data_IF_518972096995
#
_entry.id   IF_518972096995
#
_cell.length_a   1.000
_cell.length_b   1.000
_cell.length_c   1.000
_cell.angle_alpha   90.00
_cell.angle_beta   90.00
_cell.angle_gamma   90.00
#
_symmetry.space_group_name_H-M   'P 1'
#
loop_
_entity.id
_entity.type
_entity.pdbx_description
1 polymer ?
#
# COMPACT_ATOMS: atom_id res chain seq x y z
N UNK A 1 1.20 0.48 -5.09
CA UNK A 1 -0.25 -0.32 -5.64
C UNK A 1 -1.40 1.22 -5.19
N UNK A 2 -0.60 1.83 -4.58
CA UNK A 2 -1.64 3.35 -4.00
C UNK A 2 -0.59 4.45 -4.23
N UNK A 3 0.19 4.58 -5.30
CA UNK A 3 1.38 5.46 -5.36
C UNK A 3 1.60 6.12 -4.00
N UNK A 4 1.45 6.00 -3.51
CA UNK A 4 2.17 6.83 -2.37
C UNK A 4 3.75 7.36 -2.29
N UNK A 5 3.70 8.25 -3.09
CA UNK A 5 5.53 9.03 -3.21
C UNK A 5 6.38 9.70 -2.37
N UNK A 6 4.88 10.38 -1.68
CA UNK A 6 6.51 11.37 -0.83
C UNK A 6 6.63 9.98 1.12
N UNK A 7 6.41 8.85 1.12
CA UNK A 7 7.05 7.91 1.83
C UNK A 7 8.32 7.85 2.29
N UNK A 8 8.76 9.09 2.76
CA UNK A 8 10.23 9.58 3.52
C UNK A 8 10.68 8.96 4.84
N UNK A 9 11.55 8.72 4.96
CA UNK A 9 11.68 8.51 6.34
C UNK A 9 11.36 8.98 7.43
N UNK A 10 10.74 10.05 7.40
CA UNK A 10 10.36 10.82 8.35
C UNK A 10 8.45 10.45 9.07
N UNK A 11 8.43 9.73 7.59
CA UNK A 11 6.79 9.20 7.92
C UNK A 11 6.61 7.67 8.73
N UNK A 12 8.03 6.99 9.08
CA UNK A 12 8.72 6.43 10.04
C UNK A 12 8.66 6.69 11.46
N UNK A 13 7.61 6.59 12.21
CA UNK A 13 7.49 6.92 13.60
C UNK A 13 7.82 5.81 14.44
N UNK A 14 8.67 5.88 15.72
CA UNK A 14 8.66 4.94 16.64
C UNK A 14 7.86 5.76 18.33
N UNK A 15 7.28 4.77 18.80
CA UNK A 15 6.29 4.66 20.27
C UNK A 15 7.52 4.01 20.99
N UNK A 16 7.64 5.22 22.01
CA UNK A 16 8.33 4.67 23.02
C UNK A 16 6.89 3.72 24.33
N UNK A 17 7.09 2.09 23.78
CA UNK A 17 5.75 2.22 24.88
C UNK A 17 6.42 1.75 26.87
N UNK A 18 7.79 1.90 27.23
CA UNK A 18 8.22 1.60 28.03
C UNK A 18 9.37 2.71 27.84
N UNK A 19 10.29 2.28 29.23
CA UNK A 19 11.42 3.14 28.72
C UNK A 19 12.73 1.97 28.07
N UNK A 20 13.14 2.54 27.52
CA UNK A 20 14.03 1.64 26.16
C UNK A 20 13.46 0.76 25.37
N UNK A 21 11.93 0.58 25.48
CA UNK A 21 11.29 -0.34 24.55
C UNK A 21 10.25 0.44 23.14
N UNK A 22 10.78 0.73 22.48
CA UNK A 22 10.57 1.06 21.34
C UNK A 22 9.73 0.17 20.37
N UNK A 23 8.56 0.24 19.95
CA UNK A 23 7.85 -0.10 18.31
C UNK A 23 7.58 0.50 17.36
N UNK A 24 7.70 -0.03 16.39
CA UNK A 24 7.13 1.04 15.11
C UNK A 24 5.52 1.64 15.58
N UNK A 25 5.34 2.78 14.95
CA UNK A 25 4.28 3.38 15.35
C UNK A 25 3.23 2.96 13.86
N UNK A 26 2.00 3.00 14.05
CA UNK A 26 0.59 3.04 13.10
C UNK A 26 1.18 3.91 11.62
N UNK A 27 0.96 3.05 10.75
CA UNK A 27 1.37 4.01 9.49
C UNK A 27 0.38 5.55 9.75
N UNK A 28 1.25 6.40 8.87
CA UNK A 28 0.55 7.86 8.86
C UNK A 28 1.55 8.51 7.54
N UNK A 29 0.88 9.20 7.01
CA UNK A 29 1.60 10.06 6.05
C UNK A 29 1.14 9.52 4.67
N UNK A 30 0.15 8.49 4.53
CA UNK A 30 -0.26 7.72 3.86
C UNK A 30 -0.97 9.06 2.76
N UNK A 31 -0.31 8.94 1.19
CA UNK A 31 -1.09 10.07 0.13
C UNK A 31 -1.00 9.33 -0.95
N UNK A 32 -2.30 9.03 -1.86
CA UNK A 32 -2.00 8.26 -3.06
C UNK A 32 -2.04 9.75 -3.60
N UNK A 33 -0.84 9.73 -4.67
CA UNK A 33 -0.43 10.71 -5.71
C UNK A 33 -0.78 9.94 -7.18
N UNK A 34 -1.77 10.56 -7.96
CA UNK A 34 -2.09 10.77 -9.33
C UNK A 34 -0.82 10.78 -10.11
N UNK A 35 -0.87 9.88 -10.76
CA UNK A 35 0.46 10.34 -12.20
C UNK A 35 0.58 10.98 -13.01
N UNK A 36 -0.33 11.82 -13.10
CA UNK A 36 -0.58 13.14 -14.23
C UNK A 36 0.14 14.10 -13.00
N UNK A 37 0.55 14.11 -11.85
CA UNK A 37 1.26 15.32 -10.76
C UNK A 37 2.42 14.36 -10.56
N UNK A 38 2.70 13.13 -10.46
CA UNK A 38 4.08 12.64 -9.80
C UNK A 38 4.46 10.74 -10.94
N UNK A 39 5.52 10.59 -11.61
CA UNK A 39 5.90 9.22 -11.68
C UNK A 39 6.02 8.64 -10.56
N UNK A 40 5.60 7.46 -10.49
CA UNK A 40 5.21 6.40 -9.51
C UNK A 40 6.57 5.83 -9.18
N UNK A 41 7.43 6.73 -8.49
CA UNK A 41 8.81 6.15 -8.03
C UNK A 41 8.98 6.71 -6.55
N UNK A 42 8.94 5.13 -5.68
CA UNK A 42 8.95 5.74 -4.00
C UNK A 42 10.18 6.16 -3.52
N UNK A 43 10.27 7.54 -3.03
CA UNK A 43 11.25 8.39 -2.29
C UNK A 43 12.38 7.24 -1.35
N UNK A 44 11.45 6.07 -1.05
CA UNK A 44 12.85 5.26 -0.27
C UNK A 44 12.50 3.82 -0.72
N UNK A 45 13.20 3.62 -1.47
CA UNK A 45 14.08 2.30 -2.75
C UNK A 45 13.65 1.21 -1.75
N UNK A 46 13.26 0.18 -2.20
CA UNK A 46 12.99 -1.33 -1.45
C UNK A 46 14.39 -1.98 -1.62
N UNK A 47 15.47 -2.01 -2.92
CA UNK A 47 16.81 -2.19 -2.93
C UNK A 47 17.73 -1.61 -3.18
N UNK A 48 19.16 -1.53 -3.41
CA UNK A 48 20.23 -0.93 -3.87
C UNK A 48 20.50 -0.32 -5.36
N UNK A 49 19.31 -1.31 -6.13
CA UNK A 49 19.71 -1.50 -7.41
C UNK A 49 18.81 -0.18 -7.85
N UNK A 50 18.79 0.46 -8.94
CA UNK A 50 17.88 1.36 -9.51
C UNK A 50 17.06 0.66 -10.77
N UNK A 51 16.63 -0.31 -10.13
CA UNK A 51 15.62 -0.67 -11.03
C UNK A 51 14.04 -0.41 -10.88
N UNK A 52 13.27 -0.17 -11.95
CA UNK A 52 11.51 0.13 -12.36
C UNK A 52 11.70 -0.44 -10.66
N UNK A 53 10.90 0.24 -10.11
CA UNK A 53 9.88 -0.72 -9.05
C UNK A 53 9.02 -1.53 -9.41
N UNK A 54 8.71 -2.88 -9.14
CA UNK A 54 7.62 -3.50 -9.68
C UNK A 54 7.35 -4.55 -7.85
N UNK A 55 5.77 -5.34 -7.65
CA UNK A 55 5.85 -5.81 -6.79
C UNK A 55 6.54 -7.67 -6.84
N UNK A 56 7.11 -7.61 -8.16
CA UNK A 56 8.06 -8.72 -7.41
C UNK A 56 9.38 -8.88 -6.96
N UNK A 57 10.21 -7.48 -7.33
CA UNK A 57 10.56 -7.07 -6.21
C UNK A 57 10.85 -6.83 -5.35
N UNK A 58 9.78 -6.26 -4.98
CA UNK A 58 9.48 -6.61 -3.09
C UNK A 58 9.40 -7.93 -2.49
N UNK A 59 9.00 -8.62 -3.27
CA UNK A 59 9.01 -9.70 -2.75
C UNK A 59 10.02 -10.59 -2.32
N UNK A 60 11.12 -10.56 -3.87
CA UNK A 60 12.22 -11.24 -3.82
C UNK A 60 13.13 -10.48 -2.83
N UNK A 61 12.99 -9.58 -2.54
CA UNK A 61 13.61 -8.77 -1.06
C UNK A 61 13.00 -8.84 -0.01
N UNK A 62 12.13 -9.30 0.38
CA UNK A 62 11.10 -9.43 1.37
C UNK A 62 12.04 -10.40 2.32
N UNK A 63 13.12 -11.19 2.47
CA UNK A 63 13.62 -12.20 3.14
C UNK A 63 15.27 -11.38 3.82
N UNK A 64 15.14 -10.52 3.14
CA UNK A 64 16.29 -9.07 3.65
C UNK A 64 15.53 -8.71 4.97
N UNK A 65 13.96 -8.30 4.95
CA UNK A 65 13.44 -7.50 5.68
C UNK A 65 13.29 -8.76 6.73
N UNK A 66 13.31 -10.00 7.36
CA UNK A 66 12.88 -10.83 8.16
C UNK A 66 11.02 -11.39 7.83
N UNK A 67 10.93 -11.13 6.41
CA UNK A 67 9.80 -11.74 6.08
C UNK A 67 10.31 -13.39 4.79
N UNK A 68 9.87 -14.24 5.78
CA UNK A 68 9.74 -15.83 4.74
C UNK A 68 8.80 -15.39 3.48
N UNK A 69 8.77 -16.30 2.21
CA UNK A 69 8.47 -16.29 1.07
C UNK A 69 7.07 -16.88 1.29
N UNK A 70 6.96 -17.33 2.43
CA UNK A 70 5.50 -17.93 2.86
C UNK A 70 4.39 -17.25 3.37
N UNK A 71 4.95 -15.54 4.50
CA UNK A 71 4.23 -14.70 4.74
C UNK A 71 4.36 -13.39 3.99
N UNK A 72 4.94 -13.44 2.84
CA UNK A 72 5.24 -12.30 1.66
C UNK A 72 3.91 -12.31 1.12
N UNK A 73 3.67 -13.35 0.25
CA UNK A 73 2.38 -13.48 -0.28
C UNK A 73 1.09 -13.15 0.50
N UNK A 74 0.77 -14.04 1.71
CA UNK A 74 -0.07 -13.61 2.53
C UNK A 74 -0.47 -11.74 2.42
N UNK A 75 0.59 -10.87 3.15
CA UNK A 75 0.82 -9.76 2.92
C UNK A 75 -0.25 -8.94 1.80
N UNK A 76 1.30 -9.54 1.05
CA UNK A 76 0.81 -8.76 -0.49
C UNK A 76 -0.89 -8.66 -0.33
N UNK A 77 -1.53 -10.11 -0.47
CA UNK A 77 -2.81 -10.48 -0.63
C UNK A 77 -3.91 -9.99 -0.13
N UNK A 78 -3.53 -9.50 1.39
CA UNK A 78 -4.02 -8.59 2.30
C UNK A 78 -4.04 -6.53 1.96
N UNK A 79 -2.92 -6.50 1.09
CA UNK A 79 -2.57 -5.05 0.79
C UNK A 79 -3.31 -4.88 -0.66
N UNK A 80 -3.29 -6.08 -1.61
CA UNK A 80 -4.20 -5.72 -2.18
C UNK A 80 -6.01 -6.14 -2.67
N UNK A 81 -6.01 -6.47 -0.95
CA UNK A 81 -7.60 -6.78 -0.72
C UNK A 81 -7.87 -5.47 -0.25
N UNK A 82 -7.00 -4.76 0.65
CA UNK A 82 -7.44 -3.32 0.95
C UNK A 82 -7.70 -2.24 -0.02
N UNK A 83 -6.43 -2.46 -0.95
CA UNK A 83 -6.67 -1.20 -2.45
C UNK A 83 -7.90 -1.68 -3.12
N UNK A 84 -7.85 -2.60 -3.77
CA UNK A 84 -8.79 -2.95 -5.03
C UNK A 84 -9.98 -2.37 -4.80
N UNK A 85 -10.43 -2.25 -3.92
CA UNK A 85 -11.80 -1.20 -3.44
C UNK A 85 -11.87 0.02 -3.07
N UNK A 86 -11.08 0.66 -3.38
CA UNK A 86 -10.67 2.18 -3.24
C UNK A 86 -11.75 3.23 -3.24
N UNK A 87 -12.26 2.38 -5.08
CA UNK A 87 -13.44 3.06 -5.27
C UNK A 87 -15.00 3.35 -4.67
N UNK A 88 -15.49 1.92 -4.15
CA UNK A 88 -16.33 2.03 -3.24
C UNK A 88 -16.30 2.36 -1.76
N UNK A 89 -14.90 2.30 -1.40
CA UNK A 89 -14.59 3.00 -0.14
C UNK A 89 -14.92 4.73 -0.49
N UNK A 90 -14.30 5.23 -1.38
CA UNK A 90 -14.23 6.75 -2.02
C UNK A 90 -15.94 7.19 -1.99
N UNK A 91 -16.48 6.09 -2.81
CA UNK A 91 -18.49 6.25 -2.61
C UNK A 91 -19.02 6.59 -0.87
N UNK A 92 -18.61 5.85 -0.40
CA UNK A 92 -18.93 5.68 0.98
C UNK A 92 -18.62 6.34 1.79
N UNK A 93 -17.22 7.44 1.43
CA UNK A 93 -17.07 8.56 1.47
C UNK A 93 -17.49 9.59 1.30
N UNK A 94 -18.85 9.75 0.59
CA UNK A 94 -19.43 10.37 -0.09
C UNK A 94 -18.38 11.52 -1.05
N UNK A 95 -16.88 10.99 -1.59
CA UNK A 95 -16.52 11.65 -2.46
C UNK A 95 -16.61 11.92 -3.92
N UNK A 96 -16.65 13.44 -4.54
CA UNK A 96 -17.31 13.21 -5.97
C UNK A 96 -16.76 12.49 -7.22
N UNK A 97 -18.10 12.45 -8.13
CA UNK A 97 -17.44 11.67 -9.33
C UNK A 97 -16.11 12.31 -10.12
N UNK A 98 -15.93 13.70 -10.04
CA UNK A 98 -14.37 13.86 -10.41
C UNK A 98 -13.37 13.97 -9.72
N UNK A 99 -13.63 13.62 -8.17
CA UNK A 99 -12.16 13.51 -7.32
C UNK A 99 -11.61 12.04 -7.64
N UNK A 100 -12.97 11.32 -7.79
CA UNK A 100 -12.54 10.21 -7.78
C UNK A 100 -12.02 9.92 -8.96
N UNK A 101 -12.57 10.87 -10.06
CA UNK A 101 -11.84 10.41 -11.29
C UNK A 101 -10.35 10.28 -11.34
N UNK A 102 -10.33 12.21 -10.86
CA UNK A 102 -8.59 12.34 -10.69
C UNK A 102 -7.78 11.60 -9.98
N UNK A 103 -8.02 10.25 -9.01
CA UNK A 103 -7.23 9.56 -8.65
C UNK A 103 -7.28 8.44 -9.22
N UNK A 104 -7.33 8.23 -10.18
CA UNK A 104 -8.01 6.68 -10.90
C UNK A 104 -6.12 6.20 -10.75
N UNK A 105 -5.53 7.22 -11.62
CA UNK A 105 -4.10 6.31 -11.66
C UNK A 105 -3.11 6.50 -10.36
N UNK A 106 -3.61 6.96 -9.31
CA UNK A 106 -2.75 6.25 -8.04
C UNK A 106 -3.48 5.20 -7.77
N UNK A 107 -4.36 4.12 -8.66
CA UNK A 107 -5.04 2.89 -7.55
C UNK A 107 -5.03 2.10 -8.76
N UNK A 108 -5.20 2.36 -9.94
CA UNK A 108 -5.56 1.54 -11.13
C UNK A 108 -4.12 1.36 -11.99
N UNK A 109 -3.10 0.80 -12.28
CA UNK A 109 -1.80 1.12 -12.59
C UNK A 109 -1.52 -0.49 -12.38
N UNK A 110 -0.28 -0.82 -13.13
CA UNK A 110 0.82 -1.59 -13.57
C UNK A 110 0.81 -2.77 -11.69
N UNK A 111 1.19 -1.78 -11.36
CA UNK A 111 1.58 -2.49 -9.54
C UNK A 111 0.21 -3.33 -9.08
N UNK A 112 -0.47 -2.77 -9.58
CA UNK A 112 -2.34 -3.85 -9.17
C UNK A 112 -2.46 -4.72 -9.76
N UNK A 113 -2.52 -4.36 -11.30
CA UNK A 113 -2.45 -5.69 -12.35
C UNK A 113 -1.49 -6.91 -11.55
N UNK A 114 -0.20 -6.41 -11.69
CA UNK A 114 1.07 -7.43 -11.01
C UNK A 114 0.75 -8.04 -9.96
N UNK A 115 0.30 -7.14 -8.89
CA UNK A 115 -0.09 -7.93 -7.65
C UNK A 115 -1.26 -9.47 -8.13
N UNK A 116 -2.03 -8.78 -8.68
CA UNK A 116 -3.30 -9.97 -8.90
C UNK A 116 -2.84 -11.18 -9.75
N UNK A 117 -1.57 -10.93 -10.83
CA UNK A 117 -1.13 -12.10 -11.09
C UNK A 117 -0.65 -12.97 -10.17
N UNK A 118 0.03 -12.52 -9.34
CA UNK A 118 0.92 -12.87 -8.45
C UNK A 118 0.43 -13.82 -6.99
N UNK A 119 -1.18 -13.12 -6.88
CA UNK A 119 -1.18 -13.53 -5.74
C UNK A 119 -2.81 -14.13 -5.68
N UNK A 120 -3.57 -14.14 -7.51
CA UNK A 120 -4.85 -14.49 -7.99
C UNK A 120 -6.17 -13.22 -7.33
N UNK A 121 -7.16 -13.20 -7.82
CA UNK A 121 -7.65 -12.40 -7.34
C UNK A 121 -8.28 -12.29 -6.04
N UNK A 122 -8.84 -11.46 -5.31
CA UNK A 122 -9.22 -10.93 -3.64
C UNK A 122 -10.56 -11.02 -4.18
N UNK A 123 -11.20 -11.41 -2.73
CA UNK A 123 -12.66 -10.71 -2.29
C UNK A 123 -12.60 -9.29 -1.90
N UNK A 124 -13.44 -8.92 -2.44
CA UNK A 124 -13.73 -7.27 -1.79
C UNK A 124 -13.96 -7.21 -0.52
N UNK A 125 -13.53 -6.56 0.18
CA UNK A 125 -13.85 -6.31 1.36
C UNK A 125 -15.00 -5.44 1.48
N UNK A 126 -16.18 -6.45 1.88
CA UNK A 126 -17.42 -6.29 2.51
C UNK A 126 -17.30 -5.98 4.07
N UNK A 127 -16.55 -5.29 4.67
CA UNK A 127 -16.38 -4.58 6.00
C UNK A 127 -18.05 -4.73 6.40
N UNK A 128 -18.74 -5.70 6.63
CA UNK A 128 -19.88 -5.83 8.15
C UNK A 128 -19.45 -4.87 8.66
N UNK A 129 -20.40 -4.04 9.73
CA UNK A 129 -20.38 -3.90 10.86
C UNK A 129 -19.91 -4.52 11.89
N UNK A 130 -18.94 -4.45 12.53
CA UNK A 130 -18.30 -4.82 14.13
C UNK A 130 -17.62 -3.53 14.64
N UNK A 131 -17.92 -3.61 15.69
CA UNK A 131 -18.27 -3.23 16.70
C UNK A 131 -18.82 -1.79 17.41
N UNK A 132 -19.60 -1.10 17.81
CA UNK A 132 -19.78 0.28 18.53
C UNK A 132 -20.46 -1.15 20.10
N UNK A 133 -19.41 -1.41 20.88
CA UNK A 133 -20.15 -1.68 21.82
C UNK A 133 -18.76 -1.74 23.21
#
# INVERSE_FOLDING_TARGET
MASNDDDHLRNHGFLMRRSGHWSLSPAYGLDPVPEMDRAQTPKTAVTEEQEAPCVAVALDAAPRFGLRPAEAKPILREVLAAVVDWRQTARRLRLSKGSVAAYASAFEHAFLEEATGLVGSVRRFFSLTTCLA
#
